data_IF_825187047786
#
_entry.id   IF_825187047786
#
_cell.length_a   1.000
_cell.length_b   1.000
_cell.length_c   1.000
_cell.angle_alpha   90.00
_cell.angle_beta   90.00
_cell.angle_gamma   90.00
#
_symmetry.space_group_name_H-M   'P 1'
#
loop_
_entity.id
_entity.type
_entity.pdbx_description
1 polymer ?
#
# COMPACT_ATOMS: atom_id res chain seq x y z
N UNK A 1 -34.28 6.94 28.04
CA UNK A 1 -33.88 7.13 26.89
C UNK A 1 -32.85 5.58 26.79
N UNK A 2 -33.08 5.13 25.57
CA UNK A 2 -32.26 3.92 25.09
C UNK A 2 -30.48 4.00 25.37
N UNK A 3 -29.89 3.70 25.89
CA UNK A 3 -28.40 4.06 25.72
C UNK A 3 -27.92 2.97 24.22
N UNK A 4 -28.52 3.78 23.06
CA UNK A 4 -27.57 2.88 22.14
C UNK A 4 -26.12 3.31 21.75
N UNK A 5 -25.32 2.10 21.49
CA UNK A 5 -24.29 2.09 21.35
C UNK A 5 -23.49 2.03 20.04
N UNK A 6 -22.63 2.17 19.41
CA UNK A 6 -22.18 2.10 18.55
C UNK A 6 -22.02 0.65 17.82
N UNK A 7 -21.92 -0.26 18.69
CA UNK A 7 -22.23 -1.51 18.98
C UNK A 7 -23.19 -2.33 18.72
N UNK A 8 -24.39 -1.33 19.21
CA UNK A 8 -25.51 -2.20 19.60
C UNK A 8 -26.37 -2.04 17.61
N UNK A 9 -25.73 -0.49 17.58
CA UNK A 9 -26.41 -0.22 16.30
C UNK A 9 -25.63 -1.20 15.14
N UNK A 10 -24.60 -1.54 15.30
CA UNK A 10 -23.77 -2.79 14.09
C UNK A 10 -24.45 -3.97 14.72
N UNK A 11 -24.75 -4.11 15.75
CA UNK A 11 -25.77 -5.38 15.94
C UNK A 11 -27.53 -5.68 15.12
N UNK A 12 -27.62 -4.54 15.49
CA UNK A 12 -29.19 -4.26 14.91
C UNK A 12 -29.21 -4.78 13.48
N UNK A 13 -28.35 -4.15 12.60
CA UNK A 13 -27.88 -4.33 11.76
C UNK A 13 -27.54 -5.41 10.60
N UNK A 14 -26.87 -5.82 11.51
CA UNK A 14 -26.29 -7.38 11.33
C UNK A 14 -27.26 -8.08 11.41
N UNK A 15 -28.56 -8.05 12.62
CA UNK A 15 -29.34 -8.76 12.66
C UNK A 15 -31.09 -8.50 11.45
N UNK A 16 -30.57 -7.54 10.84
CA UNK A 16 -31.58 -6.95 9.95
C UNK A 16 -33.04 -5.89 10.87
N UNK A 17 -32.77 -5.89 11.92
CA UNK A 17 -33.41 -5.01 12.78
C UNK A 17 -33.81 -3.61 12.01
N UNK A 18 -32.61 -2.86 11.47
CA UNK A 18 -32.67 -2.02 11.03
C UNK A 18 -32.07 -1.98 9.80
N UNK A 19 -32.53 -1.04 8.48
CA UNK A 19 -31.71 -1.15 6.61
C UNK A 19 -30.21 -0.12 7.05
N UNK A 20 -29.66 -0.58 5.47
CA UNK A 20 -28.69 0.27 5.74
C UNK A 20 -28.87 1.65 5.82
N UNK A 21 -29.36 2.05 5.25
CA UNK A 21 -29.63 3.76 5.38
C UNK A 21 -30.04 4.98 7.11
N UNK A 22 -31.20 4.01 7.51
CA UNK A 22 -31.16 4.11 9.06
C UNK A 22 -29.98 3.83 9.76
N UNK A 23 -29.46 2.82 9.52
CA UNK A 23 -27.85 2.21 10.26
C UNK A 23 -26.95 3.42 10.09
N UNK A 24 -26.74 4.36 8.94
CA UNK A 24 -25.78 5.23 8.41
C UNK A 24 -26.43 6.51 9.20
N UNK A 25 -27.48 6.72 9.08
CA UNK A 25 -28.19 8.20 9.87
C UNK A 25 -27.69 7.97 11.35
N UNK A 26 -28.49 6.80 12.22
CA UNK A 26 -28.12 6.84 13.39
C UNK A 26 -26.42 6.59 13.94
N UNK A 27 -25.52 6.10 12.88
CA UNK A 27 -24.21 6.19 13.26
C UNK A 27 -23.59 7.28 13.47
N UNK A 28 -23.72 8.16 12.20
CA UNK A 28 -23.85 9.87 11.75
C UNK A 28 -23.97 10.32 13.51
N UNK A 29 -25.65 10.30 13.76
CA UNK A 29 -26.07 11.06 14.88
C UNK A 29 -25.23 10.47 16.18
N UNK A 30 -25.49 9.35 16.34
CA UNK A 30 -24.21 8.71 17.49
C UNK A 30 -22.71 9.50 17.83
N UNK A 31 -22.61 9.81 16.66
CA UNK A 31 -20.77 10.07 16.17
C UNK A 31 -20.58 11.84 16.67
N UNK A 32 -21.55 12.48 16.18
CA UNK A 32 -21.87 13.83 16.26
C UNK A 32 -22.22 14.18 17.95
N UNK A 33 -22.90 13.20 17.94
CA UNK A 33 -23.46 13.44 20.00
C UNK A 33 -22.19 13.16 20.83
N UNK A 34 -21.29 12.17 20.58
CA UNK A 34 -20.06 12.25 21.15
C UNK A 34 -19.21 12.91 21.39
N UNK A 35 -18.85 13.59 19.88
CA UNK A 35 -18.06 14.61 19.37
C UNK A 35 -18.19 16.10 20.66
N UNK A 36 -19.90 16.38 20.46
CA UNK A 36 -20.44 17.25 21.06
C UNK A 36 -20.41 17.23 22.32
N UNK A 37 -20.20 16.37 23.19
CA UNK A 37 -19.63 15.79 24.59
C UNK A 37 -21.64 15.61 25.14
N UNK A 38 -22.66 15.16 24.22
CA UNK A 38 -23.70 14.77 24.82
C UNK A 38 -23.36 13.31 24.87
N UNK A 39 -22.46 12.54 24.53
CA UNK A 39 -22.38 11.42 25.30
C UNK A 39 -21.04 10.94 25.41
N UNK A 40 -20.73 10.59 26.76
CA UNK A 40 -19.87 10.77 27.45
C UNK A 40 -18.89 9.04 26.93
N UNK A 41 -17.97 8.99 27.10
CA UNK A 41 -17.00 7.90 26.25
C UNK A 41 -15.91 7.49 27.33
N UNK A 42 -16.53 6.83 28.34
CA UNK A 42 -14.89 5.94 29.02
C UNK A 42 -14.24 5.68 27.76
N UNK A 43 -12.57 6.60 28.58
CA UNK A 43 -11.61 6.00 27.57
C UNK A 43 -11.40 4.35 28.80
N UNK A 44 -11.23 3.63 27.48
CA UNK A 44 -10.77 2.15 27.78
C UNK A 44 -9.02 2.07 28.28
N UNK A 45 -8.52 2.26 29.27
CA UNK A 45 -7.26 2.11 29.73
C UNK A 45 -6.49 0.68 29.12
N UNK A 46 -5.62 0.86 28.11
CA UNK A 46 -5.38 -0.67 27.35
C UNK A 46 -4.14 -0.59 28.06
N UNK A 47 -3.83 -1.43 28.81
CA UNK A 47 -2.11 -2.28 29.36
C UNK A 47 -1.52 -1.98 27.77
N UNK A 48 -0.53 -1.18 28.32
CA UNK A 48 0.90 -0.89 27.26
C UNK A 48 1.44 -3.11 27.09
N UNK A 49 1.49 -2.62 25.22
CA UNK A 49 2.05 -3.79 24.59
C UNK A 49 2.79 -4.58 25.65
N UNK A 50 2.58 -5.66 26.12
CA UNK A 50 3.84 -6.64 26.66
C UNK A 50 5.19 -6.39 26.10
N UNK A 51 6.26 -6.18 26.55
CA UNK A 51 7.34 -6.10 26.06
C UNK A 51 7.49 -8.02 26.16
N UNK A 52 8.30 -8.22 24.95
CA UNK A 52 8.68 -9.83 25.22
C UNK A 52 9.34 -9.71 26.26
N UNK A 53 9.49 -10.26 27.39
CA UNK A 53 10.53 -10.55 27.87
C UNK A 53 11.69 -11.40 27.27
N UNK A 54 12.76 -10.70 27.66
CA UNK A 54 14.40 -11.37 27.06
C UNK A 54 14.48 -12.55 27.87
N UNK A 55 13.57 -13.25 28.57
CA UNK A 55 13.94 -14.33 29.56
C UNK A 55 13.68 -16.22 28.66
N UNK A 56 13.22 -15.48 27.69
CA UNK A 56 13.01 -17.12 26.92
C UNK A 56 14.32 -16.96 25.58
N UNK A 57 15.39 -17.10 25.94
CA UNK A 57 16.42 -17.74 25.20
C UNK A 57 17.29 -19.00 25.48
N UNK A 58 16.62 -19.80 26.85
CA UNK A 58 17.33 -20.56 27.23
C UNK A 58 16.87 -21.96 27.76
N UNK A 59 15.30 -21.67 27.03
CA UNK A 59 14.46 -22.99 27.26
C UNK A 59 13.80 -23.34 25.89
N UNK A 60 14.65 -23.29 24.84
CA UNK A 60 14.05 -24.69 23.85
C UNK A 60 15.23 -25.10 23.31
N UNK A 61 15.93 -26.36 24.39
CA UNK A 61 16.64 -27.20 23.82
C UNK A 61 16.12 -28.30 24.43
N UNK A 62 14.58 -28.56 25.47
CA UNK A 62 13.60 -29.81 25.78
C UNK A 62 12.61 -30.26 24.95
N UNK A 63 12.36 -31.69 24.87
CA UNK A 63 11.12 -32.01 23.63
C UNK A 63 9.75 -31.59 24.19
N UNK A 64 8.84 -31.46 24.26
CA UNK A 64 8.04 -31.38 24.07
C UNK A 64 7.19 -31.73 23.00
N UNK A 65 7.03 -32.69 22.57
CA UNK A 65 5.71 -33.14 22.16
C UNK A 65 4.44 -33.27 22.36
N UNK A 66 4.14 -31.76 21.30
CA UNK A 66 2.92 -31.13 21.93
C UNK A 66 1.71 -31.86 20.86
N UNK A 67 1.30 -33.10 21.62
CA UNK A 67 -0.06 -33.70 21.65
C UNK A 67 -1.14 -32.88 20.84
N UNK A 68 -1.44 -33.34 19.64
CA UNK A 68 -2.48 -32.19 18.53
C UNK A 68 -3.39 -32.15 19.45
N UNK A 69 -3.83 -31.34 20.12
CA UNK A 69 -5.36 -30.53 20.71
C UNK A 69 -5.84 -30.56 19.37
N UNK A 70 -6.91 -31.72 18.71
CA UNK A 70 -8.26 -32.05 18.36
C UNK A 70 -9.41 -30.56 18.38
N UNK A 71 -8.86 -29.73 17.37
CA UNK A 71 -10.41 -29.01 17.32
C UNK A 71 -11.39 -29.89 17.28
N UNK A 72 -12.07 -30.39 18.16
CA UNK A 72 -13.58 -30.93 18.25
C UNK A 72 -14.48 -30.01 17.37
N UNK A 73 -14.67 -29.49 16.21
CA UNK A 73 -15.73 -29.13 15.42
C UNK A 73 -17.24 -29.78 16.34
N UNK A 74 -17.92 -28.89 16.44
CA UNK A 74 -19.44 -29.63 16.59
C UNK A 74 -19.97 -29.87 15.40
N UNK A 75 -20.09 -31.05 15.53
CA UNK A 75 -20.98 -31.56 14.82
C UNK A 75 -22.43 -31.62 15.14
N UNK A 76 -23.46 -31.54 14.37
CA UNK A 76 -24.96 -31.48 14.53
C UNK A 76 -25.70 -31.28 16.00
N UNK A 77 -26.95 -31.06 15.83
CA UNK A 77 -27.88 -30.62 14.29
C UNK A 77 -29.17 -29.97 15.50
N UNK A 78 -30.26 -28.56 13.67
CA UNK A 78 -31.32 -28.74 14.82
C UNK A 78 -31.33 -28.27 13.01
N UNK A 79 -32.33 -28.25 12.57
CA UNK A 79 -33.13 -28.40 11.39
C UNK A 79 -34.17 -27.21 11.71
N UNK A 80 -33.93 -25.70 11.24
CA UNK A 80 -35.21 -25.13 11.16
C UNK A 80 -35.43 -24.67 9.86
N UNK A 81 -36.38 -25.06 8.85
CA UNK A 81 -36.92 -24.52 7.78
C UNK A 81 -37.85 -23.49 8.06
N UNK A 82 -37.62 -22.15 7.58
CA UNK A 82 -38.62 -21.17 7.17
C UNK A 82 -38.53 -20.93 6.04
N UNK A 83 -39.23 -21.14 5.09
CA UNK A 83 -40.58 -20.60 3.90
C UNK A 83 -39.30 -19.37 3.30
N UNK A 84 -39.22 -19.63 2.31
CA UNK A 84 -39.76 -18.36 0.90
C UNK A 84 -39.97 -17.06 1.67
N UNK A 85 -39.12 -16.36 1.13
CA UNK A 85 -39.86 -14.40 1.42
C UNK A 85 -39.20 -13.79 -0.54
N UNK A 86 -39.63 -13.97 -0.89
CA UNK A 86 -39.55 -13.43 -2.75
C UNK A 86 -38.22 -12.26 -2.13
N UNK A 87 -37.23 -12.50 -3.00
CA UNK A 87 -36.61 -11.18 -3.17
C UNK A 87 -37.23 -9.88 -4.13
N UNK A 88 -36.84 -8.68 -3.70
CA UNK A 88 -37.38 -7.67 -4.59
C UNK A 88 -36.25 -7.28 -5.96
N UNK A 89 -36.17 -8.10 -6.69
CA UNK A 89 -35.14 -7.22 -7.90
C UNK A 89 -35.50 -5.59 -7.76
N UNK A 90 -34.07 -5.18 -7.41
CA UNK A 90 -34.08 -3.56 -7.50
C UNK A 90 -33.65 -3.35 -8.59
N UNK A 91 -34.41 -2.29 -9.46
CA UNK A 91 -34.03 -2.24 -10.91
C UNK A 91 -33.33 -0.79 -11.20
N UNK A 92 -32.08 -1.48 -11.96
CA UNK A 92 -31.20 -0.86 -12.74
C UNK A 92 -31.52 0.59 -13.38
N UNK A 93 -31.74 1.61 -12.71
CA UNK A 93 -32.23 2.82 -13.43
C UNK A 93 -30.77 3.31 -14.34
N UNK A 94 -30.71 3.37 -15.48
CA UNK A 94 -29.71 3.51 -16.30
C UNK A 94 -30.10 5.05 -16.43
N UNK A 95 -28.89 5.93 -15.89
CA UNK A 95 -28.82 8.01 -16.34
C UNK A 95 -27.69 7.49 -17.30
N UNK A 96 -28.54 7.69 -18.92
CA UNK A 96 -27.53 8.14 -19.52
C UNK A 96 -27.48 9.82 -19.62
N UNK A 97 -26.23 9.88 -19.13
CA UNK A 97 -26.15 11.69 -19.52
C UNK A 97 -24.95 11.50 -20.61
N UNK A 98 -25.78 11.99 -21.51
CA UNK A 98 -25.30 12.49 -22.77
C UNK A 98 -24.16 13.72 -22.36
N UNK A 99 -23.35 13.49 -22.09
CA UNK A 99 -21.44 15.01 -21.98
C UNK A 99 -21.10 14.62 -23.04
N UNK A 100 -21.26 15.80 -23.80
CA UNK A 100 -20.11 16.27 -25.04
C UNK A 100 -18.87 15.90 -24.74
N UNK A 101 -17.76 15.31 -25.38
CA UNK A 101 -16.85 14.51 -25.42
C UNK A 101 -15.81 15.60 -25.61
N UNK A 102 -14.56 16.23 -25.06
CA UNK A 102 -13.64 16.74 -24.85
C UNK A 102 -12.56 16.51 -25.91
N UNK A 103 -12.62 15.43 -26.66
CA UNK A 103 -11.46 14.62 -27.15
C UNK A 103 -10.34 15.54 -28.21
N UNK A 104 -11.01 16.83 -28.46
CA UNK A 104 -10.18 17.50 -29.16
C UNK A 104 -8.82 18.27 -28.85
N UNK A 105 -9.13 18.61 -27.12
CA UNK A 105 -8.40 19.33 -26.44
C UNK A 105 -6.90 18.06 -26.42
N UNK A 106 -7.06 16.74 -26.25
CA UNK A 106 -6.07 16.02 -26.32
C UNK A 106 -5.17 15.75 -27.41
N UNK A 107 -5.46 15.84 -28.67
CA UNK A 107 -4.75 15.76 -29.72
C UNK A 107 -4.30 16.72 -29.91
N UNK A 108 -4.31 18.20 -29.33
CA UNK A 108 -3.44 19.43 -29.15
C UNK A 108 -2.31 19.29 -27.69
N UNK A 109 -2.42 18.61 -27.62
CA UNK A 109 -1.30 18.76 -26.30
C UNK A 109 -0.55 17.55 -26.49
N UNK A 110 -1.00 16.40 -27.28
CA UNK A 110 0.36 15.54 -27.97
C UNK A 110 1.27 15.94 -28.91
N UNK A 111 0.45 17.06 -29.38
CA UNK A 111 1.50 17.58 -30.50
C UNK A 111 2.36 18.49 -29.96
N UNK A 112 2.29 19.13 -28.75
CA UNK A 112 3.06 20.00 -27.94
C UNK A 112 4.37 19.39 -27.30
N UNK A 113 3.67 18.35 -26.64
CA UNK A 113 4.83 17.37 -26.03
C UNK A 113 6.21 17.23 -27.42
N UNK A 114 5.62 16.31 -27.95
CA UNK A 114 6.27 15.48 -28.97
C UNK A 114 7.22 16.87 -29.56
N UNK A 115 6.69 18.63 -29.69
CA UNK A 115 7.67 19.51 -29.92
C UNK A 115 8.58 19.69 -29.43
N UNK A 116 8.00 19.94 -28.00
CA UNK A 116 9.17 20.21 -26.75
C UNK A 116 10.31 19.01 -26.78
N UNK A 117 10.34 17.63 -26.52
CA UNK A 117 10.82 16.48 -26.71
C UNK A 117 12.06 16.76 -28.30
N UNK A 118 11.62 16.88 -29.48
CA UNK A 118 12.28 17.14 -30.48
C UNK A 118 13.45 18.31 -30.09
N UNK A 119 12.66 19.41 -29.75
CA UNK A 119 13.45 20.47 -29.44
C UNK A 119 14.84 20.63 -28.69
N UNK A 120 14.47 19.65 -27.19
CA UNK A 120 15.45 18.78 -26.32
C UNK A 120 16.35 17.99 -26.98
N UNK A 121 15.95 17.08 -27.42
CA UNK A 121 16.99 16.72 -28.46
C UNK A 121 18.13 17.06 -29.38
N UNK A 122 17.17 18.35 -30.35
CA UNK A 122 18.06 19.14 -31.00
C UNK A 122 18.94 20.16 -30.33
N UNK A 123 18.72 20.64 -28.97
CA UNK A 123 19.50 21.80 -28.70
C UNK A 123 20.26 20.92 -27.47
N UNK A 124 20.63 19.67 -27.26
CA UNK A 124 21.64 19.34 -26.15
C UNK A 124 22.65 18.58 -26.64
N UNK A 125 23.57 19.72 -26.37
CA UNK A 125 25.11 19.37 -26.18
C UNK A 125 25.35 18.20 -26.58
N UNK A 126 26.21 17.66 -27.88
CA UNK A 126 26.82 16.23 -28.11
C UNK A 126 27.42 15.75 -26.68
N UNK A 127 27.66 14.83 -25.94
CA UNK A 127 28.12 14.48 -24.52
C UNK A 127 29.57 14.47 -24.70
N UNK A 128 30.77 14.63 -24.48
CA UNK A 128 32.15 14.52 -24.69
C UNK A 128 32.06 12.81 -24.86
N UNK A 129 32.92 12.63 -25.99
CA UNK A 129 33.41 11.43 -26.01
C UNK A 129 34.00 10.65 -25.01
N UNK A 130 33.86 9.25 -24.59
CA UNK A 130 34.09 8.73 -23.34
C UNK A 130 35.67 8.49 -24.38
N UNK A 131 36.80 8.89 -23.61
CA UNK A 131 38.27 8.61 -23.95
C UNK A 131 38.30 7.37 -23.66
N UNK A 132 38.20 6.70 -24.50
CA UNK A 132 38.73 4.52 -23.90
C UNK A 132 40.40 4.72 -24.06
N UNK A 133 40.78 4.58 -22.75
CA UNK A 133 42.21 4.51 -22.36
C UNK A 133 42.04 2.92 -22.54
N UNK A 134 43.28 2.31 -23.12
CA UNK A 134 43.51 1.35 -23.83
C UNK A 134 44.73 0.57 -22.96
N UNK A 135 44.29 0.59 -21.66
CA UNK A 135 45.13 -0.46 -20.85
C UNK A 135 45.46 -1.65 -20.75
N UNK A 136 46.55 -2.02 -21.90
CA UNK A 136 47.13 -3.78 -21.85
C UNK A 136 47.34 -4.17 -20.29
N UNK A 137 47.04 -4.80 -19.65
CA UNK A 137 47.38 -5.34 -18.59
C UNK A 137 47.44 -7.48 -18.75
N UNK A 138 48.50 -8.07 -19.56
CA UNK A 138 48.70 -9.28 -19.22
C UNK A 138 47.69 -10.46 -18.39
N UNK A 139 46.99 -11.56 -18.51
CA UNK A 139 46.48 -12.70 -18.08
C UNK A 139 47.86 -13.02 -17.31
N UNK A 140 47.01 -13.17 -16.05
CA UNK A 140 47.47 -14.28 -15.36
C UNK A 140 46.19 -15.45 -14.94
N UNK A 141 45.99 -15.96 -15.16
CA UNK A 141 45.32 -17.78 -14.65
C UNK A 141 45.20 -17.59 -13.19
N UNK A 142 44.68 -17.67 -12.43
CA UNK A 142 44.09 -18.11 -11.00
C UNK A 142 42.88 -18.23 -10.71
N UNK A 143 42.58 -19.57 -10.34
CA UNK A 143 41.20 -20.58 -9.31
C UNK A 143 40.12 -19.36 -9.15
N UNK A 144 39.11 -20.03 -9.19
CA UNK A 144 38.01 -20.22 -9.56
C UNK A 144 37.73 -20.24 -7.48
N UNK A 145 37.58 -19.23 -6.69
CA UNK A 145 37.03 -19.85 -5.37
C UNK A 145 36.13 -17.56 -4.77
N UNK A 146 35.84 -16.83 -5.53
CA UNK A 146 35.85 -15.68 -5.01
C UNK A 146 34.31 -15.18 -5.21
N UNK A 147 33.50 -15.47 -5.91
CA UNK A 147 32.33 -15.43 -6.38
C UNK A 147 30.92 -15.81 -5.42
N UNK A 148 31.25 -15.79 -3.81
CA UNK A 148 30.21 -15.18 -2.95
C UNK A 148 30.32 -14.26 -2.28
N UNK A 149 31.26 -13.33 -2.49
CA UNK A 149 31.30 -12.38 -1.61
C UNK A 149 31.12 -11.13 -2.19
N UNK A 150 31.07 -10.98 -3.49
CA UNK A 150 30.06 -9.63 -3.76
C UNK A 150 28.93 -9.76 -3.80
N UNK A 151 28.02 -10.78 -4.14
CA UNK A 151 26.34 -10.77 -4.05
C UNK A 151 26.08 -10.31 -2.60
N UNK A 152 26.64 -10.48 -1.19
CA UNK A 152 26.28 -10.14 -0.31
C UNK A 152 26.29 -9.16 0.00
N UNK A 153 27.18 -8.09 -0.62
CA UNK A 153 27.28 -6.52 -0.74
C UNK A 153 26.41 -5.65 -1.20
N UNK A 154 25.85 -6.31 -2.57
CA UNK A 154 25.17 -5.86 -3.46
C UNK A 154 23.68 -5.46 -3.05
N UNK A 155 23.36 -6.86 -2.46
CA UNK A 155 21.65 -6.80 -1.42
C UNK A 155 22.06 -5.45 -0.30
N UNK A 156 23.04 -5.54 0.19
CA UNK A 156 22.84 -4.43 1.42
C UNK A 156 22.66 -3.10 1.22
N UNK A 157 23.32 -2.60 -0.46
CA UNK A 157 22.60 -1.04 -0.70
C UNK A 157 21.29 -0.66 -0.61
N UNK A 158 20.15 -1.38 -1.51
CA UNK A 158 19.10 -1.55 -1.83
C UNK A 158 18.47 -1.62 -0.84
N UNK A 159 19.00 -2.83 0.32
CA UNK A 159 18.00 -2.79 1.40
C UNK A 159 17.92 -1.81 2.40
N UNK A 160 19.22 -1.34 2.47
CA UNK A 160 19.72 0.23 2.78
C UNK A 160 18.78 0.98 3.04
N UNK A 161 19.03 1.45 1.63
CA UNK A 161 18.03 2.31 1.22
C UNK A 161 16.90 2.63 1.23
N UNK A 162 16.16 1.17 1.57
CA UNK A 162 14.69 1.30 1.59
C UNK A 162 14.36 1.39 3.14
N UNK A 163 15.13 0.92 3.44
CA UNK A 163 15.37 0.74 5.25
C UNK A 163 15.33 2.45 6.13
N UNK A 164 16.46 3.23 5.03
CA UNK A 164 16.67 4.87 5.92
C UNK A 164 14.89 5.32 5.52
N UNK A 165 14.67 5.24 3.88
CA UNK A 165 13.57 5.61 3.93
C UNK A 165 12.37 5.38 4.36
N UNK A 166 11.94 4.20 4.64
CA UNK A 166 10.37 3.61 6.10
C UNK A 166 11.06 4.05 7.31
N UNK A 167 11.93 4.47 7.60
CA UNK A 167 12.38 4.64 9.13
C UNK A 167 12.03 6.58 8.69
N UNK A 168 12.15 7.47 7.96
CA UNK A 168 12.16 8.81 7.83
C UNK A 168 10.36 9.05 8.26
N UNK A 169 9.77 8.03 7.26
CA UNK A 169 8.00 8.30 7.47
C UNK A 169 7.50 9.21 6.78
N UNK A 170 8.31 10.01 5.91
CA UNK A 170 7.87 10.87 5.30
C UNK A 170 7.15 10.82 3.59
N UNK A 171 6.09 10.70 3.68
CA UNK A 171 5.75 10.26 2.15
C UNK A 171 5.48 11.47 0.80
N UNK A 172 6.25 12.36 1.26
CA UNK A 172 6.37 13.87 0.39
C UNK A 172 6.79 13.72 -0.73
N UNK A 173 6.76 14.31 -1.67
CA UNK A 173 6.94 14.60 -3.46
C UNK A 173 8.73 14.51 -3.29
N UNK A 174 8.91 15.60 -2.63
CA UNK A 174 10.35 15.66 -2.42
C UNK A 174 11.25 14.22 -1.84
N UNK A 175 11.02 13.85 -0.71
CA UNK A 175 11.52 12.51 -0.57
C UNK A 175 11.54 11.13 -1.30
N UNK A 176 9.85 11.56 -2.33
CA UNK A 176 9.87 10.29 -3.18
C UNK A 176 11.17 10.22 -3.92
N UNK A 177 11.26 11.95 -4.87
CA UNK A 177 11.75 11.92 -5.93
C UNK A 177 13.19 11.75 -5.91
N UNK A 178 13.98 12.02 -4.12
CA UNK A 178 15.27 11.85 -3.61
C UNK A 178 15.73 10.30 -3.70
N UNK A 179 14.34 9.28 -3.06
CA UNK A 179 14.57 8.13 -3.24
C UNK A 179 14.20 7.53 -4.55
N UNK A 180 13.63 8.07 -5.55
CA UNK A 180 13.64 7.33 -6.71
C UNK A 180 15.23 7.43 -7.25
N UNK A 181 15.57 8.71 -7.26
CA UNK A 181 17.17 9.07 -8.20
C UNK A 181 17.86 8.51 -7.37
N UNK A 182 17.62 7.93 -5.79
CA UNK A 182 19.08 7.03 -5.16
C UNK A 182 18.74 5.45 -6.12
N UNK A 183 17.48 5.40 -5.79
CA UNK A 183 17.53 4.00 -6.47
C UNK A 183 17.89 3.51 -7.57
N UNK A 184 17.35 4.57 -8.55
CA UNK A 184 17.76 4.70 -10.22
C UNK A 184 19.62 4.77 -10.18
N UNK A 185 20.12 5.00 -9.10
CA UNK A 185 21.56 4.91 -9.10
C UNK A 185 22.33 3.65 -8.77
N UNK A 186 21.55 3.13 -8.32
CA UNK A 186 21.62 1.34 -7.93
C UNK A 186 21.87 0.60 -9.09
N UNK A 187 22.54 -0.70 -9.09
CA UNK A 187 22.59 -1.25 -10.47
C UNK A 187 21.15 -2.07 -10.76
N UNK A 188 21.54 -3.00 -11.62
CA UNK A 188 20.39 -3.65 -11.99
C UNK A 188 20.27 -5.09 -11.17
N UNK A 189 21.50 -5.35 -10.83
CA UNK A 189 21.54 -6.92 -9.35
C UNK A 189 21.43 -6.10 -8.57
N UNK A 190 21.59 -5.26 -7.92
CA UNK A 190 21.36 -4.58 -6.50
C UNK A 190 19.52 -4.45 -6.38
N UNK A 191 18.98 -3.83 -7.34
CA UNK A 191 17.63 -3.62 -7.54
C UNK A 191 16.67 -4.96 -7.43
N UNK A 192 17.19 -6.14 -8.41
CA UNK A 192 16.77 -6.88 -8.56
C UNK A 192 16.67 -7.89 -7.00
N UNK A 193 18.16 -7.68 -6.49
CA UNK A 193 18.58 -8.46 -5.42
C UNK A 193 17.52 -8.21 -3.79
N UNK A 194 16.84 -7.11 -4.15
CA UNK A 194 16.28 -6.20 -3.07
C UNK A 194 15.03 -6.52 -3.04
N UNK A 195 14.37 -7.34 -4.46
CA UNK A 195 12.54 -7.33 -5.17
C UNK A 195 12.01 -8.46 -3.90
N UNK A 196 12.72 -9.26 -3.00
CA UNK A 196 11.92 -10.25 -2.99
C UNK A 196 12.37 -10.77 -1.05
N UNK A 197 13.06 -9.12 -0.37
CA UNK A 197 13.33 -8.72 0.72
C UNK A 197 12.10 -9.03 1.10
N UNK A 198 12.01 -8.97 2.65
CA UNK A 198 11.27 -8.36 3.77
C UNK A 198 11.15 -6.85 3.84
N UNK A 199 11.91 -6.24 3.44
CA UNK A 199 12.10 -5.00 3.83
C UNK A 199 11.58 -4.09 2.59
N UNK A 200 11.64 -4.71 1.13
CA UNK A 200 10.84 -4.47 -0.11
C UNK A 200 9.35 -4.80 0.64
N UNK A 201 8.85 -6.11 0.86
CA UNK A 201 7.58 -6.02 1.30
C UNK A 201 6.70 -4.85 2.17
N UNK A 202 7.69 -4.51 3.18
CA UNK A 202 7.22 -3.68 4.11
C UNK A 202 6.90 -2.07 2.96
N UNK A 203 8.24 -2.20 2.29
CA UNK A 203 8.14 -1.10 1.09
C UNK A 203 6.20 -1.12 0.38
N UNK A 204 6.36 -1.66 0.25
CA UNK A 204 4.86 -2.65 -0.68
C UNK A 204 3.62 -2.47 0.28
N UNK A 205 3.99 -3.20 1.43
CA UNK A 205 2.89 -2.70 2.30
C UNK A 205 2.28 -1.18 2.71
N UNK A 206 3.22 -0.45 2.88
CA UNK A 206 3.65 0.84 3.39
C UNK A 206 3.24 1.92 2.26
N UNK A 207 3.31 1.86 0.86
CA UNK A 207 2.86 2.56 -0.14
C UNK A 207 1.53 2.16 -0.38
N UNK A 208 1.07 0.75 -0.25
CA UNK A 208 -0.70 0.70 -0.35
C UNK A 208 -1.11 0.92 1.11
N UNK A 209 -0.50 1.36 1.81
CA UNK A 209 -1.52 2.12 3.16
C UNK A 209 -1.55 3.40 3.42
N UNK A 210 -0.28 3.88 2.37
CA UNK A 210 -0.50 5.73 1.96
C UNK A 210 -1.77 5.69 1.32
N UNK A 211 -1.70 4.44 0.13
CA UNK A 211 -2.83 5.25 -0.71
C UNK A 211 -3.77 4.71 -0.90
N UNK A 212 -4.50 3.88 0.70
CA UNK A 212 -5.83 4.05 1.03
C UNK A 212 -5.91 4.91 1.93
N UNK A 213 -4.66 5.98 2.63
CA UNK A 213 -4.68 6.93 3.79
C UNK A 213 -5.62 8.36 2.46
N UNK A 214 -4.88 8.27 0.85
CA UNK A 214 -5.35 9.01 0.63
C UNK A 214 -6.68 8.79 -0.35
N UNK A 215 -7.33 7.48 -0.22
CA UNK A 215 -8.51 7.40 -1.03
C UNK A 215 -9.20 7.60 0.72
N UNK A 216 -9.20 7.98 1.12
CA UNK A 216 -9.80 7.95 2.54
C UNK A 216 -9.82 9.54 2.70
N UNK A 217 -8.80 10.40 2.30
CA UNK A 217 -8.83 11.60 2.01
C UNK A 217 -9.40 12.20 0.86
N UNK A 218 -10.14 11.44 0.00
CA UNK A 218 -10.26 12.10 -1.30
C UNK A 218 -11.76 12.63 -0.96
N UNK A 219 -12.68 12.39 0.02
CA UNK A 219 -13.89 12.12 0.34
C UNK A 219 -14.17 14.09 0.51
N UNK A 220 -12.73 14.64 1.52
CA UNK A 220 -12.69 16.07 1.43
C UNK A 220 -12.24 16.81 1.00
N UNK A 221 -11.16 16.27 0.01
CA UNK A 221 -10.28 17.06 -0.80
C UNK A 221 -9.63 16.08 -2.02
N UNK A 222 -10.64 15.79 -2.75
CA UNK A 222 -10.20 15.27 -3.97
C UNK A 222 -9.29 15.04 -4.87
N UNK A 223 -9.12 16.58 -5.29
CA UNK A 223 -7.91 17.18 -5.90
C UNK A 223 -6.24 16.85 -5.66
N UNK A 224 -6.34 16.94 -4.32
CA UNK A 224 -4.97 17.26 -3.50
C UNK A 224 -4.77 15.42 -3.36
N UNK A 225 -5.94 14.59 -3.22
CA UNK A 225 -6.05 13.23 -2.89
C UNK A 225 -5.75 12.52 -3.89
N UNK A 226 -6.26 13.00 -4.90
CA UNK A 226 -5.68 12.48 -6.62
C UNK A 226 -4.45 12.34 -6.99
N UNK A 227 -3.77 13.83 -6.71
CA UNK A 227 -2.45 14.04 -7.04
C UNK A 227 -1.48 12.41 -6.31
N UNK A 228 -1.88 12.99 -4.56
CA UNK A 228 -1.13 12.10 -3.81
C UNK A 228 -1.16 10.69 -3.93
N UNK A 229 -2.16 10.34 -4.67
CA UNK A 229 -1.97 8.53 -5.16
C UNK A 229 -1.53 8.57 -6.34
N UNK A 230 -1.74 9.30 -7.55
CA UNK A 230 -0.65 9.52 -8.52
C UNK A 230 0.32 9.61 -8.63
N UNK A 231 0.88 10.30 -7.68
CA UNK A 231 2.14 10.01 -7.22
C UNK A 231 2.68 8.80 -6.76
N UNK A 232 1.90 8.66 -5.88
CA UNK A 232 2.84 6.98 -5.30
C UNK A 232 2.15 5.85 -6.13
N UNK A 233 1.62 6.02 -7.16
CA UNK A 233 1.80 5.07 -8.34
C UNK A 233 2.72 5.15 -9.08
N UNK A 234 3.27 6.42 -9.62
CA UNK A 234 4.68 6.41 -10.36
C UNK A 234 5.86 6.25 -10.07
N UNK A 235 5.34 6.56 -8.35
CA UNK A 235 6.93 5.62 -7.30
C UNK A 235 7.19 4.68 -7.51
N UNK A 236 5.86 4.04 -7.30
CA UNK A 236 5.55 2.45 -6.79
C UNK A 236 6.33 1.91 -8.24
N UNK A 237 5.69 2.19 -9.50
CA UNK A 237 6.22 1.87 -11.01
C UNK A 237 7.80 2.01 -11.05
N UNK A 238 8.31 3.63 -10.29
CA UNK A 238 9.64 3.72 -11.04
C UNK A 238 10.92 2.64 -10.06
N UNK A 239 9.80 2.25 -9.30
CA UNK A 239 10.89 0.95 -8.43
C UNK A 239 10.47 0.09 -8.42
N UNK A 240 9.77 -0.06 -9.60
CA UNK A 240 9.55 -1.97 -10.10
C UNK A 240 8.24 -2.31 -9.48
N UNK A 241 7.57 -1.87 -9.13
CA UNK A 241 6.63 -2.44 -7.87
C UNK A 241 5.46 -2.44 -8.78
N UNK A 242 4.55 -3.71 -9.26
CA UNK A 242 3.34 -3.70 -10.05
C UNK A 242 1.99 -4.25 -9.61
N UNK A 243 1.55 -3.44 -8.58
CA UNK A 243 0.67 -3.86 -7.59
C UNK A 243 -1.07 -3.16 -8.09
N UNK A 244 -1.29 -4.65 -8.91
CA UNK A 244 -2.68 -3.92 -9.15
C UNK A 244 -3.81 -3.30 -8.16
N UNK A 245 -3.31 -3.16 -7.47
CA UNK A 245 -4.23 -2.65 -6.31
C UNK A 245 -4.27 -0.93 -5.83
N UNK A 246 -3.08 -1.08 -6.65
CA UNK A 246 -2.90 0.58 -7.10
C UNK A 246 -3.32 1.45 -8.21
N UNK A 247 -4.75 1.56 -8.33
CA UNK A 247 -5.72 2.22 -8.91
C UNK A 247 -6.40 3.46 -8.57
N UNK A 248 -6.09 4.59 -9.28
CA UNK A 248 -6.75 5.82 -9.48
C UNK A 248 -8.16 5.57 -9.98
N UNK A 249 -9.45 6.00 -9.02
CA UNK A 249 -11.02 5.92 -9.31
C UNK A 249 -11.27 7.61 -10.15
#
# INVERSE_FOLDING_TARGET
MSKQTLRGLAKDFAKGVIDKESYRKSRTVLIKDIIEGSISVKAIDYEGPLRPSNDIEEAITEGIERDRTQITSPKNSAAHKPDNVPHPLNQNVSVTNNKKSPFIFVIVSVVIVVSLIAAVILFYPKPPEPTIVKDNSITVDNSSTVAAKTSASESAAAESLIGAFLNEKNWGEENLGKFVESWSALTPEERNSAADTKRMQRMKASIYKQFLEGKALSSIDSEKAKMKQQMLIEFANAIGIDDSRLIVD
#
